data_IF_514018276471
#
_entry.id   IF_514018276471
#
_cell.length_a   1.000
_cell.length_b   1.000
_cell.length_c   1.000
_cell.angle_alpha   90.00
_cell.angle_beta   90.00
_cell.angle_gamma   90.00
#
_symmetry.space_group_name_H-M   'P 1'
#
loop_
_entity.id
_entity.type
_entity.pdbx_description
1 polymer ?
#
# COMPACT_ATOMS: atom_id res chain seq x y z
N UNK A 1 -4.07 -5.72 23.69
CA UNK A 1 -4.07 -4.52 23.04
C UNK A 1 -4.29 -4.40 21.44
N UNK A 2 -5.19 -3.81 21.18
CA UNK A 2 -5.16 -3.48 19.10
C UNK A 2 -3.78 -2.42 19.11
N UNK A 3 -3.15 -2.78 17.93
CA UNK A 3 -2.38 -1.89 17.94
C UNK A 3 -2.74 -0.41 17.60
N UNK A 4 -1.75 0.99 17.82
CA UNK A 4 -2.10 1.84 16.89
C UNK A 4 -1.50 2.55 15.92
N UNK A 5 -1.78 3.34 15.10
CA UNK A 5 -1.24 4.08 14.28
C UNK A 5 -1.80 5.24 13.25
N UNK A 6 -0.57 6.19 12.69
CA UNK A 6 -1.32 7.21 12.45
C UNK A 6 -1.99 6.97 11.27
N UNK A 7 -2.81 7.91 10.47
CA UNK A 7 -3.32 8.44 9.87
C UNK A 7 -2.85 7.90 8.35
N UNK A 8 -1.54 8.89 8.79
CA UNK A 8 -0.61 8.44 7.13
C UNK A 8 0.00 6.83 7.25
N UNK A 9 0.53 6.07 8.20
CA UNK A 9 0.66 4.45 8.07
C UNK A 9 -0.68 3.83 7.72
N UNK A 10 -1.89 4.28 8.24
CA UNK A 10 -3.16 3.61 7.49
C UNK A 10 -3.62 3.87 5.95
N UNK A 11 -3.14 5.38 5.63
CA UNK A 11 -3.27 5.43 4.50
C UNK A 11 -2.65 4.80 3.26
N UNK A 12 -1.23 4.43 3.43
CA UNK A 12 0.00 3.92 2.74
C UNK A 12 -0.41 2.40 2.68
N UNK A 13 -0.93 1.38 4.03
CA UNK A 13 -1.34 0.53 3.73
C UNK A 13 -2.24 0.47 2.62
N UNK A 14 -3.73 1.48 3.03
CA UNK A 14 -5.08 1.64 2.51
C UNK A 14 -4.96 1.71 0.59
N UNK A 15 -3.86 2.77 0.32
CA UNK A 15 -3.15 2.84 -1.15
C UNK A 15 -2.33 1.30 -1.29
N UNK A 16 -1.62 0.87 -0.92
CA UNK A 16 -1.05 -0.37 -1.10
C UNK A 16 -1.93 -1.63 -1.76
N UNK A 17 -3.22 -1.59 -0.22
CA UNK A 17 -4.27 -3.35 -0.54
C UNK A 17 -5.14 -2.67 -1.75
N UNK A 18 -5.60 -1.81 -1.85
CA UNK A 18 -6.62 -0.77 -2.94
C UNK A 18 -5.38 -0.94 -4.20
N UNK A 19 -4.34 -0.83 -4.20
CA UNK A 19 -3.60 -1.15 -5.68
C UNK A 19 -3.51 -2.87 -5.44
N UNK A 20 -3.67 -3.82 -5.24
CA UNK A 20 -3.74 -5.13 -4.96
C UNK A 20 -4.58 -5.31 -5.46
N UNK A 21 -5.93 -4.62 -4.95
CA UNK A 21 -7.12 -5.32 -5.26
C UNK A 21 -7.54 -5.02 -6.57
N UNK A 22 -7.05 -3.37 -7.16
CA UNK A 22 -7.71 -3.26 -8.30
C UNK A 22 -6.91 -3.74 -9.56
N UNK A 23 -5.44 -3.68 -9.25
CA UNK A 23 -4.37 -4.21 -10.61
C UNK A 23 -4.42 -3.37 -11.21
N UNK A 24 -4.35 -1.89 -11.21
CA UNK A 24 -4.65 -0.81 -12.25
C UNK A 24 -4.19 0.17 -11.18
N UNK A 25 -3.68 1.22 -11.61
CA UNK A 25 -3.63 2.69 -11.27
C UNK A 25 -4.11 3.34 -12.75
N UNK A 26 -4.35 4.55 -12.51
CA UNK A 26 -4.31 5.80 -13.25
C UNK A 26 -3.57 6.66 -13.42
N UNK A 27 -3.09 6.92 -14.16
CA UNK A 27 -2.02 8.57 -14.52
C UNK A 27 -3.28 9.64 -13.86
N UNK A 28 -2.36 10.60 -13.37
CA UNK A 28 -2.80 11.78 -12.97
C UNK A 28 -3.12 12.69 -14.08
N UNK A 29 -3.92 14.22 -13.78
CA UNK A 29 -3.69 15.35 -14.41
C UNK A 29 -3.38 16.16 -14.16
N UNK A 30 -2.95 17.46 -14.72
CA UNK A 30 -2.27 18.32 -13.65
C UNK A 30 -3.79 19.05 -13.12
N UNK A 31 -4.89 18.42 -12.99
CA UNK A 31 -5.89 19.69 -11.66
C UNK A 31 -5.79 18.54 -10.88
N UNK A 32 -4.81 17.32 -10.81
CA UNK A 32 -4.56 16.72 -9.54
C UNK A 32 -6.40 15.68 -9.38
N UNK A 33 -6.88 14.86 -10.96
CA UNK A 33 -8.05 14.27 -11.39
C UNK A 33 -7.82 12.87 -12.08
N UNK A 34 -8.06 12.24 -12.02
CA UNK A 34 -8.15 11.00 -12.76
C UNK A 34 -7.79 10.74 -14.20
N UNK A 35 -6.92 10.48 -14.86
CA UNK A 35 -7.15 10.37 -16.57
C UNK A 35 -7.84 9.05 -16.67
N UNK A 36 -8.46 8.85 -17.29
CA UNK A 36 -9.54 7.21 -17.44
C UNK A 36 -9.19 7.07 -18.83
N UNK A 37 -8.24 7.84 -19.47
CA UNK A 37 -7.55 7.43 -20.98
C UNK A 37 -6.52 6.67 -20.33
N UNK A 38 -5.75 6.83 -19.70
CA UNK A 38 -4.14 6.33 -19.12
C UNK A 38 -4.62 5.24 -17.84
N UNK A 39 -5.16 4.30 -18.07
CA UNK A 39 -5.07 2.96 -16.95
C UNK A 39 -3.68 2.10 -17.30
N UNK A 40 -2.66 2.09 -16.41
CA UNK A 40 -1.85 1.49 -16.32
C UNK A 40 -1.74 -0.21 -15.57
N UNK A 41 -2.12 -0.91 -16.06
CA UNK A 41 -2.03 -2.17 -15.34
C UNK A 41 -0.52 -2.65 -14.49
N UNK A 42 -0.83 -2.98 -13.53
CA UNK A 42 -0.12 -3.09 -12.17
C UNK A 42 0.07 -4.92 -12.17
N UNK A 43 1.79 -5.21 -12.75
CA UNK A 43 2.09 -7.16 -12.67
C UNK A 43 1.91 -7.40 -11.35
N UNK A 44 3.19 -7.03 -10.46
CA UNK A 44 3.79 -7.08 -9.45
C UNK A 44 3.89 -5.53 -8.51
N UNK A 45 3.69 -5.73 -6.80
CA UNK A 45 4.15 -4.76 -6.41
C UNK A 45 5.56 -5.06 -5.42
N UNK A 46 6.32 -4.32 -5.30
CA UNK A 46 7.49 -4.45 -4.27
C UNK A 46 6.96 -4.49 -2.41
N UNK A 47 7.73 -4.95 -1.95
CA UNK A 47 7.80 -3.62 -0.49
C UNK A 47 8.81 -4.69 0.36
N UNK A 48 9.78 -3.04 0.69
CA UNK A 48 10.45 -3.88 1.61
C UNK A 48 9.99 -3.49 3.19
N UNK A 49 10.36 -4.69 3.82
CA UNK A 49 10.22 -5.24 5.22
C UNK A 49 11.26 -5.00 6.44
N UNK A 50 11.46 -5.39 7.61
CA UNK A 50 12.44 -5.36 8.22
C UNK A 50 13.33 -7.05 7.87
N UNK A 51 12.79 -8.22 7.33
CA UNK A 51 13.21 -9.36 7.47
C UNK A 51 13.15 -9.72 5.67
N UNK A 52 13.58 -8.89 5.08
CA UNK A 52 13.54 -8.81 3.53
C UNK A 52 12.61 -8.33 2.74
N UNK A 53 12.77 -8.44 1.14
CA UNK A 53 11.85 -8.12 0.29
C UNK A 53 10.93 -9.16 0.30
N UNK A 54 9.59 -8.04 -0.21
CA UNK A 54 8.59 -9.59 -0.47
C UNK A 54 7.90 -8.71 -2.12
N UNK A 55 7.22 -10.05 -2.65
CA UNK A 55 6.49 -9.50 -4.20
C UNK A 55 5.59 -10.37 -3.94
N UNK A 56 4.58 -9.31 -4.81
CA UNK A 56 2.91 -9.17 -4.53
C UNK A 56 2.83 -9.29 -6.46
N UNK A 57 2.56 -10.61 -6.66
CA UNK A 57 2.29 -10.67 -8.01
C UNK A 57 1.22 -10.71 -8.61
N UNK A 58 0.82 -9.84 -9.34
CA UNK A 58 -0.97 -10.01 -9.33
C UNK A 58 -1.38 -10.65 -10.33
N UNK A 59 -2.31 -11.58 -10.09
CA UNK A 59 -2.85 -12.85 -10.96
C UNK A 59 -4.45 -12.45 -11.06
N UNK A 60 -5.08 -13.05 -11.68
CA UNK A 60 -6.51 -12.98 -12.17
C UNK A 60 -6.94 -12.72 -11.17
N UNK A 61 -7.48 -13.23 -10.22
CA UNK A 61 -8.31 -13.24 -8.92
C UNK A 61 -7.65 -13.33 -7.37
N UNK A 62 -6.24 -13.46 -7.75
CA UNK A 62 -5.77 -13.57 -6.48
C UNK A 62 -4.37 -12.59 -6.72
N UNK A 63 -4.03 -12.74 -5.12
CA UNK A 63 -1.78 -12.06 -5.85
C UNK A 63 -1.34 -12.84 -5.26
N UNK A 64 -0.48 -13.34 -5.81
CA UNK A 64 0.91 -14.39 -5.31
C UNK A 64 1.62 -13.63 -4.57
N UNK A 65 1.87 -13.76 -4.11
CA UNK A 65 3.04 -13.33 -1.98
C UNK A 65 4.25 -14.16 -2.10
N UNK A 66 5.10 -13.25 -2.50
CA UNK A 66 6.41 -14.37 -2.59
C UNK A 66 7.73 -13.42 -1.32
N UNK A 67 8.74 -14.79 -1.04
CA UNK A 67 9.39 -14.19 -0.18
C UNK A 67 10.12 -14.84 0.57
N UNK A 68 11.56 -14.33 1.40
CA UNK A 68 12.30 -15.77 1.11
C UNK A 68 11.66 -17.08 2.06
N UNK A 69 11.10 -17.07 2.95
CA UNK A 69 10.74 -18.19 3.47
C UNK A 69 8.48 -17.92 3.06
N UNK A 70 8.56 -17.23 1.75
CA UNK A 70 6.66 -16.84 1.75
C UNK A 70 6.45 -17.68 0.37
N UNK A 71 5.29 -18.59 0.32
CA UNK A 71 4.59 -18.30 -0.93
C UNK A 71 3.27 -19.06 -0.92
N UNK A 72 2.38 -17.90 -1.33
CA UNK A 72 0.92 -18.43 -0.58
C UNK A 72 0.35 -17.30 -2.05
N UNK A 73 -1.15 -17.69 -1.84
CA UNK A 73 -2.27 -16.36 -3.13
C UNK A 73 -3.07 -16.03 -1.83
N UNK A 74 -3.59 -15.02 -1.95
CA UNK A 74 -4.56 -14.57 -1.45
C UNK A 74 -5.09 -13.37 -2.33
N UNK A 75 -6.43 -14.59 -2.08
CA UNK A 75 -7.45 -13.47 -2.55
C UNK A 75 -7.46 -11.89 -2.88
N UNK A 76 -7.86 -11.45 -4.33
CA UNK A 76 -7.95 -10.15 -4.37
C UNK A 76 -8.94 -8.93 -3.69
N UNK A 77 -10.47 -10.03 -3.73
CA UNK A 77 -11.36 -9.43 -2.79
C UNK A 77 -11.13 -9.23 -1.00
N UNK A 78 -9.99 -10.03 -0.54
CA UNK A 78 -9.81 -10.00 1.01
C UNK A 78 -8.92 -8.59 1.09
N UNK A 79 -7.72 -8.37 0.49
CA UNK A 79 -7.15 -7.33 0.63
C UNK A 79 -8.42 -5.30 -0.24
N UNK A 80 -9.38 -5.96 -0.63
CA UNK A 80 -10.41 -5.22 -0.97
C UNK A 80 -11.11 -4.73 0.52
N UNK A 81 -11.48 -6.00 1.36
CA UNK A 81 -12.33 -6.12 2.38
C UNK A 81 -11.40 -5.40 3.29
N UNK A 82 -10.08 -5.51 3.57
CA UNK A 82 -9.53 -4.96 4.45
C UNK A 82 -8.97 -3.56 4.33
N UNK A 83 -8.95 -3.37 3.04
CA UNK A 83 -8.53 -1.60 2.37
C UNK A 83 -10.14 -1.14 2.66
N UNK A 84 -11.40 -1.21 3.12
CA UNK A 84 -12.57 -0.22 3.32
C UNK A 84 -12.42 -0.47 4.73
N UNK A 85 -11.92 -1.39 5.54
CA UNK A 85 -12.08 -1.70 7.19
C UNK A 85 -10.98 -0.52 7.90
N UNK A 86 -10.07 -0.70 6.59
CA UNK A 86 -9.00 0.47 7.22
C UNK A 86 -9.72 2.00 6.70
N UNK A 87 -10.27 2.34 5.88
CA UNK A 87 -10.65 3.59 5.20
C UNK A 87 -11.77 4.08 6.12
N UNK A 88 -12.67 3.22 6.29
CA UNK A 88 -13.25 3.48 7.28
C UNK A 88 -13.45 4.01 8.56
N UNK A 89 -12.14 3.15 9.66
CA UNK A 89 -11.61 3.36 10.69
C UNK A 89 -10.94 5.00 10.82
N UNK A 90 -9.76 4.93 9.62
CA UNK A 90 -9.28 6.65 9.15
C UNK A 90 -10.62 7.58 9.03
N UNK A 91 -11.42 7.07 8.34
CA UNK A 91 -12.76 8.52 8.40
C UNK A 91 -13.50 8.80 9.49
N UNK A 92 -14.07 7.71 10.17
CA UNK A 92 -14.77 7.96 11.51
C UNK A 92 -13.74 8.59 12.77
N UNK A 93 -12.21 7.90 12.57
CA UNK A 93 -11.25 8.84 13.53
C UNK A 93 -11.52 10.93 13.68
N UNK A 94 -11.00 11.07 14.52
CA UNK A 94 -10.73 12.62 14.62
C UNK A 94 -9.25 12.73 15.23
N UNK A 95 -8.92 11.99 15.44
CA UNK A 95 -7.62 12.08 16.22
C UNK A 95 -6.38 11.75 14.65
N UNK A 96 -5.02 11.77 15.21
CA UNK A 96 -4.36 11.03 13.99
C UNK A 96 -4.27 9.60 14.23
N UNK A 97 -3.76 9.51 15.75
CA UNK A 97 -3.83 8.00 16.10
C UNK A 97 -5.09 7.62 15.51
N UNK A 98 -5.27 6.26 14.95
CA UNK A 98 -5.99 5.44 14.40
C UNK A 98 -6.08 3.68 15.23
N UNK A 99 -6.65 3.83 15.93
CA UNK A 99 -6.87 2.10 16.80
C UNK A 99 -7.13 0.99 15.21
N UNK A 100 -6.35 0.00 15.27
CA UNK A 100 -6.38 -1.32 14.08
C UNK A 100 -7.90 -1.95 14.48
N UNK A 101 -8.52 -1.87 13.03
CA UNK A 101 -9.67 -2.48 12.87
C UNK A 101 -9.98 -3.59 13.10
N UNK A 102 -11.29 -4.06 13.47
CA UNK A 102 -10.95 -5.44 13.80
C UNK A 102 -10.97 -6.51 12.60
N UNK A 103 -10.12 -7.49 12.64
CA UNK A 103 -9.03 -7.89 11.95
C UNK A 103 -8.51 -8.08 11.03
N UNK A 104 -7.91 -6.87 10.72
CA UNK A 104 -6.96 -6.22 9.82
C UNK A 104 -5.64 -6.90 10.51
N UNK A 105 -5.58 -6.97 12.03
CA UNK A 105 -3.85 -7.18 12.50
C UNK A 105 -3.91 -8.48 12.03
N UNK A 106 -4.78 -9.79 12.03
CA UNK A 106 -5.10 -11.07 11.31
C UNK A 106 -4.24 -11.24 10.10
N UNK A 107 -5.18 -10.23 9.00
CA UNK A 107 -4.59 -10.10 7.86
C UNK A 107 -3.28 -9.41 7.40
N UNK A 108 -2.72 -8.42 8.54
CA UNK A 108 -1.19 -8.37 8.06
C UNK A 108 -0.55 -9.65 8.25
N UNK A 109 -0.56 -10.00 8.84
CA UNK A 109 0.06 -11.41 9.64
C UNK A 109 -0.22 -12.48 8.67
N UNK A 110 -1.43 -12.56 8.00
CA UNK A 110 -1.40 -13.32 6.85
C UNK A 110 -0.68 -13.09 5.83
N UNK A 111 -0.36 -11.83 4.92
CA UNK A 111 0.20 -11.33 4.32
C UNK A 111 1.65 -11.01 4.63
N UNK A 112 2.31 -10.88 5.48
CA UNK A 112 3.45 -11.16 6.35
C UNK A 112 4.23 -9.50 5.89
N UNK A 113 2.85 -8.41 6.57
CA UNK A 113 3.45 -7.05 6.87
C UNK A 113 3.13 -6.78 8.36
N UNK A 114 4.83 -6.74 8.74
CA UNK A 114 4.94 -6.52 10.41
C UNK A 114 5.09 -5.11 10.74
N UNK A 115 5.63 -4.24 9.60
CA UNK A 115 5.82 -2.81 9.51
C UNK A 115 4.97 -2.30 9.20
N UNK A 116 3.83 -1.32 9.61
CA UNK A 116 2.96 -0.35 8.80
C UNK A 116 3.70 0.36 7.92
N UNK A 117 5.15 1.17 8.03
CA UNK A 117 5.62 1.92 6.89
C UNK A 117 6.98 1.01 6.41
N UNK A 118 6.62 1.11 5.23
CA UNK A 118 8.32 0.22 4.59
C UNK A 118 9.41 0.87 5.02
N UNK A 119 10.92 -0.14 5.37
CA UNK A 119 11.84 0.20 5.39
C UNK A 119 12.77 0.63 3.97
N UNK A 120 12.57 1.57 4.04
CA UNK A 120 13.66 2.60 2.74
C UNK A 120 14.11 3.51 2.68
N UNK A 121 15.54 4.06 2.39
CA UNK A 121 16.38 5.14 2.50
C UNK A 121 15.51 6.53 1.41
N UNK A 122 15.50 6.11 0.73
CA UNK A 122 14.94 6.99 -0.68
C UNK A 122 13.23 7.39 -0.19
N UNK A 123 12.44 6.99 0.77
CA UNK A 123 11.44 7.27 1.13
C UNK A 123 10.06 7.02 0.13
N UNK A 124 10.64 5.93 -0.20
CA UNK A 124 9.42 4.82 -1.65
C UNK A 124 8.80 4.07 -0.26
N UNK A 125 7.72 3.90 -0.03
CA UNK A 125 6.67 3.07 0.17
C UNK A 125 6.27 1.96 0.08
N UNK A 126 6.24 1.58 -1.60
CA UNK A 126 6.65 0.72 -2.51
C UNK A 126 6.76 0.74 -3.68
N UNK A 127 7.10 -0.35 -4.42
CA UNK A 127 7.92 0.19 -5.95
C UNK A 127 6.66 -1.35 -6.03
N UNK A 128 6.50 -0.37 -7.89
CA UNK A 128 5.84 -1.23 -8.97
C UNK A 128 6.08 -1.76 -10.16
N UNK A 129 5.78 -2.86 -10.92
CA UNK A 129 6.16 -3.67 -12.26
C UNK A 129 4.76 -3.54 -12.74
N UNK A 130 5.03 -2.25 -13.77
CA UNK A 130 3.77 -2.38 -14.72
C UNK A 130 3.83 -3.28 -16.04
N UNK A 131 2.76 -3.67 -16.36
CA UNK A 131 2.43 -4.31 -17.51
C UNK A 131 3.08 -6.00 -18.09
N UNK A 132 4.17 -5.84 -16.86
CA UNK A 132 4.84 -7.36 -16.81
C UNK A 132 5.91 -7.56 -15.34
N UNK A 133 5.68 -8.66 -15.12
CA UNK A 133 6.46 -8.62 -13.43
C UNK A 133 8.40 -8.26 -13.46
N UNK A 134 8.75 -8.44 -15.28
CA UNK A 134 9.93 -8.43 -15.36
C UNK A 134 10.12 -6.89 -15.40
N UNK A 135 9.23 -6.29 -15.72
CA UNK A 135 9.26 -4.94 -16.00
C UNK A 135 10.28 -3.68 -14.91
N UNK A 136 10.41 -2.90 -15.34
CA UNK A 136 11.67 -2.14 -14.66
C UNK A 136 10.79 -1.45 -13.11
N UNK A 137 10.84 -1.65 -12.21
CA UNK A 137 10.13 -0.78 -10.65
C UNK A 137 10.32 0.42 -10.81
N UNK A 138 9.25 1.00 -10.78
CA UNK A 138 9.18 2.41 -10.23
C UNK A 138 8.57 2.21 -8.77
N UNK A 139 9.50 3.65 -8.02
CA UNK A 139 8.96 3.60 -6.64
C UNK A 139 7.98 4.37 -6.45
N UNK A 140 7.07 4.42 -5.18
CA UNK A 140 5.79 5.28 -4.96
C UNK A 140 6.19 5.86 -3.59
N UNK A 141 5.62 7.28 -3.68
CA UNK A 141 5.01 7.30 -2.50
C UNK A 141 4.16 7.72 -2.42
N UNK A 142 2.78 7.19 -0.98
CA UNK A 142 1.36 7.24 -0.76
C UNK A 142 1.26 8.70 -0.13
N UNK A 143 0.51 9.60 -0.67
CA UNK A 143 0.36 10.94 0.16
C UNK A 143 -1.70 10.92 0.42
N UNK A 144 -1.79 11.39 1.11
CA UNK A 144 -3.35 11.23 1.80
C UNK A 144 -3.52 12.83 2.20
N UNK A 145 -4.71 12.75 1.74
CA UNK A 145 -5.39 14.32 2.52
C UNK A 145 -5.93 14.02 3.55
N UNK A 146 -5.90 12.56 4.33
CA UNK A 146 -6.85 12.29 5.28
C UNK A 146 -5.84 12.27 6.60
N UNK A 147 -4.63 12.34 6.34
CA UNK A 147 -4.07 12.78 7.68
C UNK A 147 -3.42 13.99 6.95
N UNK A 148 -1.68 14.37 8.31
CA UNK A 148 -1.24 15.28 8.39
C UNK A 148 -0.18 15.09 7.11
N UNK A 149 -0.52 16.06 5.96
CA UNK A 149 0.18 16.40 4.91
C UNK A 149 1.93 16.48 5.15
N UNK A 150 2.65 15.79 4.66
CA UNK A 150 4.55 16.36 4.59
C UNK A 150 4.72 16.80 3.53
N UNK A 151 5.45 17.29 3.58
CA UNK A 151 6.10 18.29 2.40
C UNK A 151 6.88 17.39 1.63
N UNK A 152 7.40 17.23 -0.06
CA UNK A 152 7.17 16.70 -1.02
C UNK A 152 9.00 16.95 -0.40
N UNK A 153 9.24 18.44 -0.53
CA UNK A 153 10.76 18.25 -0.48
C UNK A 153 10.46 19.23 1.80
N UNK A 154 11.60 18.31 1.56
CA UNK A 154 11.90 18.57 3.04
C UNK A 154 13.26 20.05 2.76
N UNK A 155 12.92 20.81 3.53
CA UNK A 155 13.46 22.45 3.13
C UNK A 155 14.76 22.52 3.28
N UNK A 156 15.72 21.41 3.51
CA UNK A 156 16.89 21.60 4.36
C UNK A 156 17.50 22.37 4.54
N UNK A 157 16.62 22.20 6.49
CA UNK A 157 16.79 22.36 7.45
C UNK A 157 17.22 21.67 8.33
N UNK A 158 19.00 21.70 7.90
CA UNK A 158 20.14 21.15 8.76
C UNK A 158 20.39 22.09 9.55
#
# INVERSE_FOLDING_TARGET
>A
MAFEATKREWGELYAFFRLLADGYVYGGTPDVKKNEALRLPVAMVQREEHDGTRQYILEKDTVHLKGENIDKRIPREDFATVAELIYAAIRQSREDDVTSPDGVEEFLDEVAIFDLEAKTDDRTDFSVAFYSVDAPLTGFCVRSRLGMMIPLLDGGRT
#
